data_IF_438566978067
#
_entry.id   IF_438566978067
#
_cell.length_a   1.000
_cell.length_b   1.000
_cell.length_c   1.000
_cell.angle_alpha   90.00
_cell.angle_beta   90.00
_cell.angle_gamma   90.00
#
_symmetry.space_group_name_H-M   'P 1'
#
loop_
_entity.id
_entity.type
_entity.pdbx_description
1 polymer ?
#
# COMPACT_ATOMS: atom_id res chain seq x y z
N UNK A 1 4.34 -7.44 -30.17
CA UNK A 1 3.61 -6.35 -30.25
C UNK A 1 4.04 -5.01 -29.79
N UNK A 2 4.59 -4.10 -29.73
CA UNK A 2 5.91 -3.03 -28.89
C UNK A 2 4.10 -2.45 -28.17
N UNK A 3 4.58 -2.38 -26.26
CA UNK A 3 4.43 -1.89 -25.42
C UNK A 3 4.00 -0.40 -25.98
N UNK A 4 2.41 -0.59 -25.54
CA UNK A 4 1.86 0.93 -25.46
C UNK A 4 2.83 1.89 -24.22
N UNK A 5 3.03 3.43 -24.82
CA UNK A 5 4.27 4.22 -23.84
C UNK A 5 2.93 4.62 -22.76
N UNK A 6 3.91 4.27 -21.37
CA UNK A 6 3.48 4.20 -20.06
C UNK A 6 3.04 5.20 -20.18
N UNK A 7 1.85 6.06 -19.51
CA UNK A 7 0.87 6.44 -18.95
C UNK A 7 0.87 7.25 -17.74
N UNK A 8 1.40 6.57 -16.93
CA UNK A 8 1.48 6.36 -15.35
C UNK A 8 2.83 5.64 -14.92
N UNK A 9 3.21 6.21 -13.75
CA UNK A 9 4.01 5.30 -13.40
C UNK A 9 3.06 4.51 -12.19
N UNK A 10 2.92 3.28 -11.73
CA UNK A 10 2.40 2.76 -10.80
C UNK A 10 3.33 2.38 -9.47
N UNK A 11 2.80 2.98 -8.26
CA UNK A 11 3.85 2.73 -6.98
C UNK A 11 3.42 1.74 -6.37
N UNK A 12 2.99 0.63 -6.08
CA UNK A 12 2.25 -0.36 -5.37
C UNK A 12 3.04 -0.13 -3.70
N UNK A 13 2.31 0.13 -3.03
CA UNK A 13 2.49 -0.28 -1.36
C UNK A 13 1.37 -1.10 -0.50
N UNK A 14 2.72 -2.26 -0.42
CA UNK A 14 1.72 -3.27 0.61
C UNK A 14 2.34 -3.23 1.95
N UNK A 15 2.07 -4.50 2.48
CA UNK A 15 2.23 -4.91 3.63
C UNK A 15 1.18 -4.86 4.66
N UNK A 16 1.54 -5.51 6.29
CA UNK A 16 0.08 -5.90 7.01
C UNK A 16 -0.65 -4.60 6.72
N UNK A 17 -1.96 -4.85 7.83
CA UNK A 17 -2.75 -4.24 8.39
C UNK A 17 -2.11 -3.26 10.00
N UNK A 18 -2.61 -2.17 9.63
CA UNK A 18 -2.25 -0.63 10.83
C UNK A 18 -0.55 -0.83 10.72
N UNK A 19 0.49 -1.13 9.67
CA UNK A 19 1.68 -1.15 9.46
C UNK A 19 2.16 0.60 9.08
N UNK A 20 1.05 1.37 8.71
CA UNK A 20 1.41 2.53 8.18
C UNK A 20 1.54 2.93 7.15
N UNK A 21 0.96 2.30 6.01
CA UNK A 21 1.04 2.16 4.26
C UNK A 21 0.06 3.80 3.89
N UNK A 22 -1.16 3.88 4.43
CA UNK A 22 -2.03 5.03 4.25
C UNK A 22 -1.14 6.11 4.64
N UNK A 23 -0.68 5.99 5.90
CA UNK A 23 0.39 7.77 6.16
C UNK A 23 1.24 7.45 5.14
N UNK A 24 2.43 6.73 4.99
CA UNK A 24 3.15 7.00 3.83
C UNK A 24 2.37 7.01 2.53
N UNK A 25 1.84 6.74 2.03
CA UNK A 25 1.17 6.85 0.93
C UNK A 25 0.69 8.20 0.59
N UNK A 26 0.09 9.22 1.68
CA UNK A 26 -0.56 10.47 1.69
C UNK A 26 0.63 11.41 1.81
N UNK A 27 1.90 11.13 2.73
CA UNK A 27 2.94 11.91 2.69
C UNK A 27 3.71 11.83 1.57
N UNK A 28 3.39 11.07 0.77
CA UNK A 28 4.00 10.97 -0.94
C UNK A 28 3.40 11.51 -1.83
N UNK A 29 2.26 11.28 -1.54
CA UNK A 29 1.09 12.09 -2.62
C UNK A 29 1.72 13.55 -2.27
N UNK A 30 1.69 13.91 -0.91
CA UNK A 30 1.95 15.46 -1.15
C UNK A 30 3.55 15.62 -1.16
N UNK A 31 4.16 15.31 -1.20
CA UNK A 31 5.65 15.34 -1.99
C UNK A 31 5.83 15.20 -3.56
N UNK A 32 5.46 13.73 -3.68
CA UNK A 32 5.45 13.61 -5.24
C UNK A 32 4.64 14.27 -6.47
N UNK A 33 5.50 14.74 -7.57
CA UNK A 33 4.34 15.37 -8.94
C UNK A 33 3.42 14.89 -9.43
N UNK A 34 2.63 15.50 -9.49
CA UNK A 34 1.35 14.79 -10.08
C UNK A 34 0.68 13.26 -9.93
N UNK A 35 0.35 13.22 -8.64
CA UNK A 35 0.67 12.21 -8.17
C UNK A 35 -1.03 11.94 -6.91
N UNK A 36 -1.34 10.87 -7.06
CA UNK A 36 -2.38 10.36 -6.70
C UNK A 36 -2.58 9.25 -5.87
N UNK A 37 -3.73 8.69 -5.28
CA UNK A 37 -3.84 7.60 -4.42
C UNK A 37 -4.80 6.27 -4.74
N UNK A 38 -4.93 5.07 -5.04
CA UNK A 38 -5.70 4.34 -5.01
C UNK A 38 -6.24 3.42 -4.08
N UNK A 39 -6.78 3.53 -3.25
CA UNK A 39 -6.74 2.58 -1.58
C UNK A 39 -7.64 1.53 -2.55
N UNK A 40 -6.85 0.16 -2.16
CA UNK A 40 -7.34 -1.52 -2.27
C UNK A 40 -8.68 -1.47 -1.54
N UNK A 41 -8.79 -0.35 -0.42
CA UNK A 41 -9.78 -0.80 0.73
C UNK A 41 -11.32 0.22 0.33
N UNK A 42 -11.09 0.91 -1.09
CA UNK A 42 -12.51 0.99 -1.58
C UNK A 42 -12.99 0.29 -2.23
N UNK A 43 -12.20 -0.60 -2.55
CA UNK A 43 -12.97 -2.29 -3.23
C UNK A 43 -13.71 -2.63 -2.29
N UNK A 44 -13.36 -2.83 -0.87
CA UNK A 44 -14.73 -3.66 -0.29
C UNK A 44 -16.00 -4.23 -1.00
N UNK A 45 -16.15 -5.49 -0.69
CA UNK A 45 -17.55 -5.69 -1.00
C UNK A 45 -18.54 -5.08 0.05
N UNK A 46 -20.40 -5.48 -0.06
CA UNK A 46 -20.55 -4.80 1.11
C UNK A 46 -20.60 -5.80 2.30
N UNK A 47 -21.26 -5.11 3.04
CA UNK A 47 -21.25 -6.17 4.52
C UNK A 47 -21.58 -7.77 4.28
N UNK A 48 -22.74 -7.27 3.66
CA UNK A 48 -23.30 -9.01 3.34
C UNK A 48 -23.08 -9.95 2.60
N UNK A 49 -21.95 -9.56 1.98
CA UNK A 49 -21.01 -10.31 0.85
C UNK A 49 -19.82 -10.60 1.73
N UNK A 50 -19.30 -9.85 2.38
CA UNK A 50 -18.35 -10.44 3.31
C UNK A 50 -18.42 -11.67 4.07
N UNK A 51 -17.14 -12.57 3.79
CA UNK A 51 -16.75 -13.96 3.96
C UNK A 51 -17.23 -14.63 5.55
N UNK A 52 -17.47 -15.25 5.97
CA UNK A 52 -17.26 -15.51 7.80
C UNK A 52 -16.63 -16.62 8.11
N UNK A 53 -16.02 -16.45 8.79
CA UNK A 53 -14.89 -17.54 9.55
C UNK A 53 -14.92 -17.50 10.81
N UNK A 54 -15.06 -18.62 10.71
CA UNK A 54 -15.20 -19.02 12.66
C UNK A 54 -16.19 -17.90 13.22
N UNK A 55 -17.27 -17.69 12.72
CA UNK A 55 -18.43 -17.39 12.99
C UNK A 55 -18.52 -15.21 13.05
N UNK A 56 -16.83 -14.87 12.43
CA UNK A 56 -17.13 -13.41 12.66
C UNK A 56 -16.40 -13.00 10.68
N UNK A 57 -17.41 -12.14 10.48
CA UNK A 57 -16.82 -11.90 9.04
C UNK A 57 -15.49 -11.28 9.18
N UNK A 58 -14.88 -11.78 7.72
CA UNK A 58 -13.13 -11.90 7.11
C UNK A 58 -13.11 -10.83 6.44
N UNK A 59 -12.46 -10.06 7.01
CA UNK A 59 -12.34 -8.58 5.98
C UNK A 59 -11.07 -8.49 5.19
N UNK A 60 -10.02 -9.16 6.24
CA UNK A 60 -8.83 -9.38 5.63
C UNK A 60 -8.39 -10.38 5.00
N UNK A 61 -9.04 -10.61 3.75
CA UNK A 61 -9.00 -11.89 2.95
C UNK A 61 -9.39 -11.33 1.35
N UNK A 62 -8.99 -12.40 0.64
CA UNK A 62 -8.67 -11.98 -0.66
C UNK A 62 -10.60 -11.73 -1.50
N UNK A 63 -11.42 -12.81 -0.75
CA UNK A 63 -12.85 -12.84 -0.85
C UNK A 63 -13.59 -11.62 -1.01
N UNK A 64 -12.98 -10.77 0.48
CA UNK A 64 -13.64 -9.74 0.70
C UNK A 64 -13.80 -8.43 -0.45
N UNK A 65 -13.05 -7.97 -1.64
CA UNK A 65 -12.88 -7.28 -2.54
C UNK A 65 -13.12 -7.86 -3.80
N UNK A 66 -13.55 -6.73 -4.51
CA UNK A 66 -14.39 -6.76 -5.66
C UNK A 66 -12.68 -6.42 -6.41
N UNK A 67 -11.81 -7.35 -6.65
CA UNK A 67 -11.13 -7.61 -7.92
C UNK A 67 -11.34 -7.08 -9.29
N UNK A 68 -12.32 -7.30 -9.72
CA UNK A 68 -12.86 -7.65 -11.00
C UNK A 68 -12.79 -5.66 -10.94
N UNK A 69 -13.25 -4.84 -10.36
CA UNK A 69 -13.48 -3.19 -10.04
C UNK A 69 -12.05 -2.61 -10.46
N UNK A 70 -11.49 -3.37 -9.27
CA UNK A 70 -9.91 -3.42 -8.90
C UNK A 70 -9.30 -3.16 -9.95
N UNK A 71 -9.01 -4.12 -10.42
CA UNK A 71 -8.23 -4.53 -12.32
C UNK A 71 -8.71 -3.71 -13.04
N UNK A 72 -9.74 -3.12 -13.32
CA UNK A 72 -10.46 -2.63 -14.20
C UNK A 72 -9.98 -1.07 -14.17
N UNK A 73 -10.18 -0.41 -12.30
CA UNK A 73 -8.96 0.86 -12.25
C UNK A 73 -7.34 0.67 -12.29
N UNK A 74 -6.78 -0.09 -12.11
CA UNK A 74 -5.25 -0.12 -12.57
C UNK A 74 -5.23 -0.17 -13.98
N UNK A 75 -6.31 -0.66 -15.00
CA UNK A 75 -6.36 -0.73 -16.26
C UNK A 75 -6.46 0.09 -16.72
N UNK A 76 -7.14 1.71 -16.42
CA UNK A 76 -7.68 2.27 -16.83
C UNK A 76 -6.54 3.73 -16.02
N UNK A 77 -6.07 3.43 -14.83
CA UNK A 77 -4.80 4.49 -14.89
C UNK A 77 -3.66 4.19 -15.87
N UNK A 78 -3.33 2.78 -15.88
CA UNK A 78 -2.31 2.83 -16.88
C UNK A 78 -2.71 2.71 -18.61
N UNK A 79 -3.90 3.85 -18.68
CA UNK A 79 -4.12 3.81 -20.09
C UNK A 79 -4.34 5.49 -19.92
N UNK A 80 -4.79 5.86 -19.17
CA UNK A 80 -5.16 7.62 -19.00
C UNK A 80 -4.11 8.15 -18.36
N UNK A 81 -3.80 7.68 -17.35
CA UNK A 81 -2.56 8.57 -16.20
C UNK A 81 -3.44 9.04 -15.41
N UNK A 82 -4.43 8.67 -14.76
CA UNK A 82 -5.39 9.08 -14.01
C UNK A 82 -6.43 8.46 -13.17
N UNK A 83 -6.80 8.41 -11.79
CA UNK A 83 -8.29 8.01 -11.48
C UNK A 83 -9.04 7.61 -12.17
N UNK A 84 -9.82 6.65 -12.12
CA UNK A 84 -11.31 6.84 -12.78
C UNK A 84 -12.21 7.70 -12.28
N UNK A 85 -12.99 8.43 -12.93
CA UNK A 85 -13.73 10.00 -12.22
C UNK A 85 -14.97 9.08 -11.93
N UNK A 86 -15.23 8.04 -11.95
CA UNK A 86 -16.47 7.29 -11.06
C UNK A 86 -15.65 6.71 -9.39
N UNK A 87 -14.88 6.98 -9.42
CA UNK A 87 -14.07 6.30 -8.14
C UNK A 87 -14.01 7.18 -7.22
N UNK A 88 -14.63 7.50 -6.09
CA UNK A 88 -14.60 8.52 -5.23
C UNK A 88 -14.21 7.72 -4.00
N UNK A 89 -13.01 8.23 -3.76
CA UNK A 89 -12.16 7.52 -2.63
C UNK A 89 -12.81 8.09 -1.16
N UNK A 90 -13.21 7.14 -0.17
CA UNK A 90 -13.65 7.11 0.75
C UNK A 90 -12.81 7.02 1.49
N UNK A 91 -11.27 6.33 1.47
CA UNK A 91 -10.08 6.18 2.81
C UNK A 91 -9.41 7.56 2.40
N UNK A 92 -9.24 8.49 1.60
CA UNK A 92 -8.66 9.08 1.14
C UNK A 92 -9.31 10.38 1.80
N UNK A 93 -10.72 10.71 2.43
CA UNK A 93 -11.34 11.46 3.48
C UNK A 93 -11.41 11.46 4.80
N UNK A 94 -10.53 10.27 5.03
CA UNK A 94 -10.22 9.82 6.61
C UNK A 94 -9.50 10.96 6.66
N UNK A 95 -9.28 11.52 8.53
CA UNK A 95 -8.34 12.50 8.72
C UNK A 95 -6.93 11.89 9.19
N UNK A 96 -6.00 12.70 8.68
CA UNK A 96 -4.77 12.31 8.67
C UNK A 96 -3.86 12.53 10.31
N UNK A 97 -4.63 11.60 11.18
CA UNK A 97 -3.68 11.77 12.27
C UNK A 97 -1.95 12.40 12.06
N UNK A 98 -1.41 12.31 13.47
CA UNK A 98 -0.97 12.83 13.83
C UNK A 98 0.73 11.67 13.36
N UNK A 99 1.51 12.25 12.45
CA UNK A 99 2.60 11.04 11.65
C UNK A 99 3.99 11.15 12.60
N UNK A 100 4.27 12.32 12.79
CA UNK A 100 5.71 12.60 13.73
C UNK A 100 6.39 13.13 12.63
N UNK A 101 6.41 13.31 11.29
CA UNK A 101 7.36 13.86 10.52
C UNK A 101 7.41 15.22 10.71
N UNK A 102 8.54 15.75 10.72
CA UNK A 102 8.87 17.59 10.71
C UNK A 102 7.77 17.83 9.81
N UNK A 103 7.19 19.16 8.89
CA UNK A 103 6.71 19.76 7.91
C UNK A 103 7.78 20.45 7.79
N UNK A 104 8.93 20.99 8.53
CA UNK A 104 9.89 21.26 7.50
C UNK A 104 10.68 20.25 6.57
N UNK A 105 10.73 19.53 7.41
CA UNK A 105 11.29 17.69 6.39
C UNK A 105 10.85 17.78 5.28
N UNK A 106 9.73 17.58 5.67
CA UNK A 106 8.52 17.06 4.13
C UNK A 106 8.57 18.29 2.88
N UNK A 107 9.46 19.49 3.59
CA UNK A 107 9.48 20.88 2.16
C UNK A 107 10.50 20.57 1.93
N UNK A 108 11.89 19.62 2.36
CA UNK A 108 13.01 19.77 2.25
C UNK A 108 12.99 18.47 0.87
N UNK A 109 12.25 17.17 1.71
CA UNK A 109 11.72 16.63 0.82
C UNK A 109 10.81 16.99 -0.88
N UNK A 110 10.28 17.86 -0.78
CA UNK A 110 9.71 18.22 -1.78
C UNK A 110 10.77 19.01 -2.51
N UNK A 111 11.38 20.21 -2.05
CA UNK A 111 12.58 20.61 -3.18
C UNK A 111 13.30 19.82 -3.64
N UNK A 112 14.02 18.56 -2.65
CA UNK A 112 14.56 17.71 -3.60
C UNK A 112 14.13 16.93 -4.44
N UNK A 113 13.01 16.76 -4.84
CA UNK A 113 12.23 15.78 -5.55
C UNK A 113 12.08 16.97 -6.80
N UNK A 114 11.80 18.16 -6.68
CA UNK A 114 11.49 19.19 -7.47
C UNK A 114 12.89 19.22 -8.47
N UNK A 115 13.80 19.45 -7.57
CA UNK A 115 14.82 19.23 -8.43
C UNK A 115 15.61 18.17 -9.40
N UNK A 116 14.97 16.71 -8.70
CA UNK A 116 14.92 15.59 -9.98
C UNK A 116 14.19 15.70 -11.03
N UNK A 117 12.87 15.95 -10.95
CA UNK A 117 12.19 16.29 -11.87
C UNK A 117 12.32 17.08 -12.55
N UNK A 118 13.12 18.46 -12.47
CA UNK A 118 13.64 19.16 -13.59
C UNK A 118 14.56 18.92 -14.15
N UNK A 119 16.25 18.27 -13.65
CA UNK A 119 16.77 17.43 -14.13
C UNK A 119 16.73 16.46 -15.13
N UNK A 120 15.98 15.41 -14.47
CA UNK A 120 15.24 14.55 -15.35
C UNK A 120 14.14 14.79 -16.57
N UNK A 121 13.62 15.97 -16.81
CA UNK A 121 12.28 16.61 -17.22
C UNK A 121 11.13 15.51 -16.84
N UNK A 122 10.70 15.40 -15.76
CA UNK A 122 9.32 14.29 -15.50
C UNK A 122 8.42 14.68 -15.66
N UNK A 123 7.48 14.50 -16.75
CA UNK A 123 6.23 14.44 -16.89
C UNK A 123 5.21 13.60 -16.91
N UNK A 124 5.26 12.57 -15.98
CA UNK A 124 4.88 11.48 -15.76
C UNK A 124 3.77 11.30 -14.43
N UNK A 125 2.26 11.01 -14.55
CA UNK A 125 1.92 11.08 -13.30
C UNK A 125 2.15 9.67 -12.37
N UNK A 126 2.25 9.71 -11.13
CA UNK A 126 2.63 8.53 -10.30
C UNK A 126 1.46 8.67 -9.66
N UNK A 127 1.01 6.95 -9.81
CA UNK A 127 -0.59 6.69 -9.16
C UNK A 127 0.18 5.48 -7.92
N UNK A 128 -0.08 5.85 -6.75
CA UNK A 128 -0.02 5.12 -5.65
C UNK A 128 -1.05 4.36 -5.10
N UNK A 129 -0.35 3.05 -5.48
CA UNK A 129 -1.23 1.91 -4.83
C UNK A 129 -1.15 1.53 -3.96
N UNK A 130 -2.26 1.63 -2.59
CA UNK A 130 -2.48 1.22 -1.03
C UNK A 130 -2.64 0.26 -1.07
N UNK A 131 -2.50 -1.15 -0.23
CA UNK A 131 -3.57 -2.03 -0.10
C UNK A 131 -2.66 -3.40 0.53
N UNK A 132 -3.33 -3.94 1.60
CA UNK A 132 -2.43 -4.90 2.22
C UNK A 132 -2.49 -5.95 1.74
N UNK A 133 -3.16 -5.99 0.54
CA UNK A 133 -2.54 -8.20 0.14
C UNK A 133 -2.41 -7.42 -1.21
N UNK A 134 -1.83 -6.38 -2.28
CA UNK A 134 -1.56 -5.97 -3.22
C UNK A 134 -0.15 -7.02 -3.65
N UNK A 135 0.63 -7.56 -2.51
CA UNK A 135 1.85 -8.82 -2.77
C UNK A 135 1.73 -10.27 -2.71
N UNK A 136 0.18 -10.37 -2.21
CA UNK A 136 0.11 -11.90 -1.77
C UNK A 136 0.29 -12.56 -2.90
N UNK A 137 0.33 -14.16 -3.11
CA UNK A 137 1.03 -14.66 -3.95
C UNK A 137 -0.77 -14.95 -4.96
N UNK A 138 -1.67 -14.71 -4.30
CA UNK A 138 -2.85 -14.85 -4.91
C UNK A 138 -3.07 -13.22 -5.71
N UNK A 139 -2.22 -12.16 -5.73
CA UNK A 139 -2.36 -11.44 -6.26
C UNK A 139 -1.61 -11.09 -7.47
N UNK A 140 -0.51 -11.92 -7.18
CA UNK A 140 0.92 -11.77 -8.21
C UNK A 140 0.69 -10.80 -10.30
N UNK A 141 -0.47 -11.30 -10.75
CA UNK A 141 -0.97 -10.88 -11.59
C UNK A 141 -1.22 -9.27 -11.71
N UNK A 142 -1.44 -8.87 -10.40
CA UNK A 142 -1.51 -7.23 -9.85
C UNK A 142 -0.26 -7.01 -9.66
N UNK A 143 0.61 -7.49 -8.59
CA UNK A 143 1.88 -6.85 -8.57
C UNK A 143 2.93 -6.40 -9.44
N UNK A 144 2.64 -7.68 -10.47
CA UNK A 144 3.05 -7.57 -12.00
C UNK A 144 3.08 -6.34 -12.75
N UNK A 145 2.13 -5.55 -12.42
CA UNK A 145 1.73 -4.44 -12.37
C UNK A 145 2.12 -3.14 -11.85
N UNK A 146 2.73 -3.33 -11.13
CA UNK A 146 3.62 -1.74 -10.79
C UNK A 146 5.34 -1.66 -11.06
N UNK A 147 5.67 -0.62 -11.03
CA UNK A 147 6.75 -0.19 -11.30
C UNK A 147 7.87 0.02 -10.47
N UNK A 148 7.52 0.06 -9.11
CA UNK A 148 7.59 -0.01 -8.00
C UNK A 148 6.84 -0.70 -6.66
N UNK A 149 7.51 -1.41 -6.08
CA UNK A 149 6.86 -2.16 -5.35
C UNK A 149 7.48 -1.64 -3.96
N UNK A 150 6.79 -1.63 -2.69
CA UNK A 150 7.51 -1.14 -1.53
C UNK A 150 6.56 -1.76 -0.42
N UNK A 151 7.07 -3.04 0.24
CA UNK A 151 6.30 -3.68 1.10
C UNK A 151 7.01 -3.37 2.90
N UNK A 152 6.04 -2.65 3.58
CA UNK A 152 6.20 -2.23 4.89
C UNK A 152 6.12 -3.72 5.73
N UNK A 153 6.50 -3.42 6.89
CA UNK A 153 6.60 -4.54 8.12
C UNK A 153 5.76 -4.42 9.29
N UNK A 154 5.86 -4.62 10.20
CA UNK A 154 5.69 -4.21 11.39
C UNK A 154 5.14 -5.64 12.34
N UNK A 155 6.31 -5.37 13.58
CA UNK A 155 5.45 -6.55 14.51
C UNK A 155 4.40 -6.86 14.59
N UNK A 156 3.58 -8.26 15.45
CA UNK A 156 2.46 -9.00 15.78
C UNK A 156 2.38 -7.60 17.02
N UNK A 157 2.89 -7.60 17.60
CA UNK A 157 2.77 -6.44 19.40
C UNK A 157 2.18 -5.37 18.54
N UNK A 158 2.62 -4.71 17.47
CA UNK A 158 2.55 -2.84 17.18
C UNK A 158 1.14 -3.00 15.97
N UNK A 159 1.08 -4.18 15.44
CA UNK A 159 0.18 -4.20 14.54
C UNK A 159 -1.68 -4.57 15.30
N UNK A 160 -1.21 -5.30 15.99
CA UNK A 160 -2.73 -5.48 17.05
C UNK A 160 -2.75 -4.36 17.97
N UNK A 161 -1.51 -3.92 18.77
CA UNK A 161 -2.05 -2.47 19.72
C UNK A 161 -2.63 -1.04 18.68
N UNK A 162 -2.18 -1.39 17.32
CA UNK A 162 -2.36 -0.36 16.70
C UNK A 162 -4.18 -0.56 16.10
N UNK A 163 -4.54 -1.33 15.83
CA UNK A 163 -5.61 -2.30 15.21
C UNK A 163 -6.79 -2.12 16.51
N UNK A 164 -6.21 -2.61 17.34
CA UNK A 164 -7.31 -2.80 18.44
C UNK A 164 -7.39 -1.21 19.40
N UNK A 165 -6.73 -0.52 19.01
CA UNK A 165 -6.90 1.28 18.82
C UNK A 165 -8.29 2.23 18.50
N UNK A 166 -8.52 1.45 17.43
CA UNK A 166 -8.84 2.20 16.16
C UNK A 166 -10.68 1.91 17.02
N UNK A 167 -11.15 3.14 16.73
CA UNK A 167 -12.51 2.76 17.08
C UNK A 167 -13.72 2.46 15.98
N UNK A 168 -13.25 1.62 14.85
CA UNK A 168 -13.96 1.23 14.19
C UNK A 168 -13.71 1.76 12.68
N UNK A 169 -14.69 1.00 11.57
CA UNK A 169 -14.53 1.08 9.77
C UNK A 169 -15.99 1.78 9.57
N UNK A 170 -15.63 2.40 8.95
CA UNK A 170 -16.87 3.24 7.86
C UNK A 170 -16.82 1.94 6.92
N UNK A 171 -18.50 1.20 6.48
CA UNK A 171 -18.33 0.35 5.31
C UNK A 171 -19.08 1.19 4.11
N UNK A 172 -19.76 -0.16 3.75
CA UNK A 172 -20.63 0.37 2.22
C UNK A 172 -22.04 0.35 2.81
N UNK A 173 -22.67 -0.73 3.99
CA UNK A 173 -23.43 -0.74 4.10
C UNK A 173 -23.78 -0.25 5.74
N UNK A 174 -22.74 0.38 6.86
CA UNK A 174 -23.07 1.03 8.34
C UNK A 174 -21.38 1.00 8.55
N UNK A 175 -21.46 0.57 9.76
CA UNK A 175 -20.24 0.58 10.73
C UNK A 175 -19.88 -0.67 10.86
N UNK A 176 -18.23 -1.30 11.00
CA UNK A 176 -17.70 -2.32 11.49
C UNK A 176 -16.94 -2.05 12.59
N UNK A 177 -17.33 -2.96 13.70
CA UNK A 177 -15.95 -3.14 15.27
C UNK A 177 -15.54 -3.89 15.17
N UNK A 178 -14.18 -4.09 15.06
CA UNK A 178 -13.51 -5.22 15.10
C UNK A 178 -13.69 -6.15 16.61
N UNK A 179 -14.41 -7.35 16.72
CA UNK A 179 -14.93 -7.75 17.61
C UNK A 179 -13.85 -8.38 18.47
N UNK A 180 -13.32 -8.68 19.71
CA UNK A 180 -11.98 -9.12 21.25
C UNK A 180 -11.58 -10.42 20.01
N UNK A 181 -10.53 -10.49 20.37
CA UNK A 181 -9.63 -11.05 19.63
C UNK A 181 -9.77 -10.93 17.66
N UNK A 182 -10.33 -10.68 17.22
CA UNK A 182 -10.55 -10.20 15.74
C UNK A 182 -8.87 -10.14 15.12
N UNK A 183 -7.62 -9.85 15.86
CA UNK A 183 -6.44 -9.84 15.15
C UNK A 183 -5.72 -11.02 14.99
N UNK A 184 -5.88 -11.66 16.48
CA UNK A 184 -5.65 -13.40 16.76
C UNK A 184 -5.85 -14.39 16.04
N UNK A 185 -6.98 -14.25 15.78
CA UNK A 185 -8.06 -14.92 14.83
C UNK A 185 -8.48 -14.71 13.10
N UNK A 186 -8.49 -13.56 12.87
CA UNK A 186 -8.34 -12.98 11.37
C UNK A 186 -7.16 -12.72 10.79
N UNK A 187 -7.04 -11.07 11.28
CA UNK A 187 -6.03 -9.98 10.77
C UNK A 187 -4.35 -10.57 10.75
N UNK A 188 -3.97 -11.46 11.80
CA UNK A 188 -2.47 -12.05 11.63
C UNK A 188 -2.79 -13.36 10.76
N UNK A 189 -3.41 -13.79 11.34
CA UNK A 189 -3.24 -15.40 10.43
C UNK A 189 -3.50 -15.33 8.46
N UNK A 190 -4.36 -14.44 8.72
CA UNK A 190 -4.67 -14.17 7.19
C UNK A 190 -2.84 -13.26 6.48
N UNK A 191 -2.21 -12.66 7.30
CA UNK A 191 -1.19 -12.01 6.75
C UNK A 191 -0.23 -12.79 6.67
N UNK A 192 -0.36 -13.58 8.13
CA UNK A 192 0.61 -14.93 7.32
C UNK A 192 0.66 -15.75 6.37
N UNK A 193 -0.49 -16.28 6.19
CA UNK A 193 -0.87 -16.79 4.76
C UNK A 193 -0.25 -16.26 3.47
N UNK A 194 -0.71 -15.25 3.63
CA UNK A 194 -0.66 -14.29 2.04
C UNK A 194 0.50 -13.95 1.89
N UNK A 195 1.65 -13.52 3.28
CA UNK A 195 3.11 -13.01 2.87
C UNK A 195 4.27 -13.75 3.33
N UNK A 196 3.76 -14.99 4.25
CA UNK A 196 4.97 -15.39 4.96
C UNK A 196 6.07 -15.92 3.79
N UNK A 197 5.67 -16.45 2.71
CA UNK A 197 6.45 -16.40 1.14
C UNK A 197 7.86 -15.42 0.95
N UNK A 198 7.36 -14.00 1.34
CA UNK A 198 8.43 -13.75 1.62
C UNK A 198 9.48 -13.21 2.46
N UNK A 199 9.76 -13.93 3.87
CA UNK A 199 9.87 -14.15 4.85
C UNK A 199 10.66 -15.45 4.83
N UNK A 200 11.90 -15.40 5.59
CA UNK A 200 12.76 -16.30 5.92
C UNK A 200 12.33 -17.58 6.96
N UNK A 201 12.13 -18.77 6.08
CA UNK A 201 11.07 -20.18 6.77
C UNK A 201 10.18 -19.76 6.69
N UNK A 202 9.21 -18.65 6.91
CA UNK A 202 7.58 -18.52 6.36
C UNK A 202 7.58 -17.40 7.85
N UNK A 203 8.59 -17.24 8.42
CA UNK A 203 8.46 -15.98 9.79
C UNK A 203 8.12 -14.44 9.12
N UNK A 204 6.82 -14.10 9.62
CA UNK A 204 6.11 -13.08 9.15
C UNK A 204 7.38 -11.75 9.92
N UNK A 205 7.56 -12.24 11.22
CA UNK A 205 8.27 -11.39 12.65
C UNK A 205 10.16 -11.81 12.46
N UNK A 206 10.30 -11.96 11.40
CA UNK A 206 11.84 -12.38 11.21
C UNK A 206 12.00 -12.04 10.24
N UNK A 207 13.60 -11.67 9.30
CA UNK A 207 13.95 -11.47 8.33
C UNK A 207 13.10 -11.75 7.19
N UNK A 208 13.11 -10.65 5.66
CA UNK A 208 12.83 -10.91 4.78
C UNK A 208 13.51 -11.72 3.64
N UNK A 209 13.15 -12.79 2.82
CA UNK A 209 14.34 -13.27 2.37
C UNK A 209 14.38 -12.77 1.15
N UNK A 210 15.57 -12.01 0.84
CA UNK A 210 16.39 -11.17 -0.14
C UNK A 210 16.35 -12.00 -1.39
N UNK A 211 16.33 -13.63 -1.86
CA UNK A 211 16.70 -14.03 -3.35
C UNK A 211 15.29 -13.67 -3.27
N UNK A 212 13.84 -13.89 -2.64
CA UNK A 212 12.04 -14.16 -3.17
C UNK A 212 12.14 -12.63 -3.65
N UNK A 213 12.68 -11.43 -2.32
CA UNK A 213 12.21 -10.05 -2.65
C UNK A 213 12.93 -9.64 -4.28
N UNK A 214 13.87 -10.07 -4.12
CA UNK A 214 14.65 -9.88 -5.83
C UNK A 214 13.65 -10.48 -6.41
N UNK A 215 13.66 -11.34 -6.94
CA UNK A 215 12.87 -12.12 -7.55
C UNK A 215 11.71 -11.66 -7.82
N UNK A 216 10.68 -11.20 -7.09
CA UNK A 216 9.82 -10.82 -7.44
C UNK A 216 9.66 -9.09 -7.64
N UNK A 217 10.97 -8.84 -7.19
CA UNK A 217 11.23 -7.05 -7.71
C UNK A 217 10.04 -6.15 -6.34
N UNK A 218 10.54 -6.44 -5.43
CA UNK A 218 9.77 -6.06 -4.13
C UNK A 218 11.14 -5.32 -3.07
N UNK A 219 10.72 -4.07 -2.83
CA UNK A 219 11.77 -3.47 -1.79
C UNK A 219 11.17 -3.54 -0.73
N UNK A 220 11.57 -4.53 0.08
CA UNK A 220 11.06 -4.42 1.77
C UNK A 220 12.05 -3.42 2.52
N UNK A 221 10.69 -2.81 3.57
CA UNK A 221 11.20 -1.92 4.44
C UNK A 221 12.34 -2.56 5.20
N UNK A 222 13.19 -1.60 5.67
CA UNK A 222 14.74 -1.81 6.87
C UNK A 222 14.12 -1.96 8.00
N UNK A 223 14.28 -2.37 8.91
CA UNK A 223 13.68 -2.35 10.43
C UNK A 223 13.92 -0.82 11.03
N UNK A 224 14.84 -0.47 11.11
CA UNK A 224 15.02 0.43 11.24
C UNK A 224 14.33 1.56 10.77
N UNK A 225 13.04 1.68 9.93
CA UNK A 225 12.58 2.65 9.46
C UNK A 225 10.97 2.07 10.23
N UNK A 226 10.75 1.22 10.47
CA UNK A 226 9.62 0.32 11.19
C UNK A 226 9.13 1.65 12.64
N UNK A 227 10.33 2.38 13.19
CA UNK A 227 10.23 2.94 14.37
C UNK A 227 9.78 4.27 14.01
N UNK A 228 10.00 4.51 13.05
CA UNK A 228 10.00 5.82 12.32
C UNK A 228 9.76 6.18 11.41
N UNK A 229 8.18 7.01 11.33
CA UNK A 229 7.95 7.12 9.69
C UNK A 229 8.88 8.34 9.33
N UNK A 230 9.46 9.01 9.60
CA UNK A 230 10.69 9.88 9.29
C UNK A 230 11.78 8.93 7.80
N UNK A 231 11.99 8.07 8.46
CA UNK A 231 13.22 7.11 8.34
C UNK A 231 12.47 5.91 7.10
N UNK A 232 11.14 5.35 7.77
CA UNK A 232 10.22 5.11 6.22
C UNK A 232 9.99 6.34 4.85
N UNK A 233 9.52 7.06 5.50
CA UNK A 233 9.66 8.18 4.24
C UNK A 233 10.58 8.29 3.03
N UNK A 234 11.69 8.78 3.72
CA UNK A 234 13.47 8.93 3.41
C UNK A 234 13.87 7.32 2.51
N UNK A 235 13.55 6.21 2.94
CA UNK A 235 13.34 5.03 2.35
C UNK A 235 12.73 4.88 0.71
N UNK A 236 11.73 4.85 1.11
CA UNK A 236 10.37 5.11 0.47
C UNK A 236 10.81 5.91 -0.80
N UNK A 237 11.21 7.22 -0.59
CA UNK A 237 11.64 8.50 -1.54
C UNK A 237 13.30 7.94 -2.29
N UNK A 238 13.65 7.15 -1.38
CA UNK A 238 15.05 6.51 -2.35
C UNK A 238 14.61 5.77 -3.36
N UNK A 239 14.07 4.59 -3.28
CA UNK A 239 13.58 3.72 -4.22
C UNK A 239 12.86 4.40 -5.27
N UNK A 240 11.65 5.42 -5.17
CA UNK A 240 11.45 5.86 -6.06
C UNK A 240 11.76 6.86 -6.84
N UNK A 241 13.03 7.62 -6.48
CA UNK A 241 13.83 8.51 -7.10
C UNK A 241 14.85 7.70 -7.69
N UNK A 242 15.28 6.33 -7.94
CA UNK A 242 15.32 5.25 -8.53
C UNK A 242 15.26 5.07 -9.92
N UNK A 243 13.67 5.07 -9.60
CA UNK A 243 13.05 4.29 -10.58
C UNK A 243 12.29 5.46 -11.55
N UNK A 244 12.57 7.00 -11.14
CA UNK A 244 12.82 8.18 -11.58
C UNK A 244 13.68 8.53 -12.42
N UNK A 245 15.04 7.86 -11.93
CA UNK A 245 16.45 8.28 -12.75
C UNK A 245 16.64 7.27 -13.74
N UNK A 246 15.92 5.80 -13.96
CA UNK A 246 15.87 5.02 -15.06
C UNK A 246 15.65 5.69 -15.84
N UNK A 247 16.47 5.96 -17.04
CA UNK A 247 16.38 5.68 -18.99
C UNK A 247 15.42 4.63 -18.76
N UNK A 248 14.54 5.08 -19.41
CA UNK A 248 13.22 4.13 -20.26
C UNK A 248 13.36 3.95 -21.65
#
# INVERSE_FOLDING_TARGET
MASAPTTALLLGISGPSSSGKTTLSRLLRDILPQSFILHLDDFYRIDSEIPVREGVQDWDCIESLDLAGFRDALSYIKKHGSCPPTLVSKEDQNAVGQHGVDPAYIEELKQRVQALVTDKSWNLPIAIIDGFLLFSNEMSDIRDLFDVRLFLRTSYRTAKARREARTGYVTLEGFWEDPPGYVDQIVWPNYVKDHSFLFQQGDVEGELDEDVCKRADIHGMPREAEASMKHCLEWALQNIERAMGKEK
#
